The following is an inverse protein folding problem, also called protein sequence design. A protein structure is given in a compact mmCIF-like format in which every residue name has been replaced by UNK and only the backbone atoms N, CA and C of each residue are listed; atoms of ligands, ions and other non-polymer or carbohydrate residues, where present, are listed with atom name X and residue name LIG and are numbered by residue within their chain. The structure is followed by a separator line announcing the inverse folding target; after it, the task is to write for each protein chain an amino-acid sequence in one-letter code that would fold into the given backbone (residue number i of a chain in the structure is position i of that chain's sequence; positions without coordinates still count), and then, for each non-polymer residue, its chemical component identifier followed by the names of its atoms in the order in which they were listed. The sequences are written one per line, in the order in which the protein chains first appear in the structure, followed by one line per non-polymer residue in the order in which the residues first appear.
data_IF_160946823186
#
_entry.id   IF_160946823186
#
_cell.length_a   1.000
_cell.length_b   1.000
_cell.length_c   1.000
_cell.angle_alpha   90.00
_cell.angle_beta   90.00
_cell.angle_gamma   90.00
#
_symmetry.space_group_name_H-M   'P 1'
#
loop_
_entity.id
_entity.type
_entity.pdbx_description
1 polymer ?
#
# COMPACT_ATOMS: atom_id res chain seq x y z
N UNK A 1 -18.07 -33.64 -0.63
CA UNK A 1 -17.40 -32.94 -1.63
C UNK A 1 -16.47 -31.93 -1.46
N UNK A 2 -15.01 -32.45 -1.59
CA UNK A 2 -13.93 -31.22 -1.29
C UNK A 2 -14.17 -30.08 -2.28
N UNK A 3 -13.62 -28.80 -1.62
CA UNK A 3 -13.62 -27.89 -2.79
C UNK A 3 -12.69 -26.89 -2.57
N UNK A 4 -11.32 -28.06 -1.90
CA UNK A 4 -10.10 -27.13 -2.23
C UNK A 4 -9.62 -26.43 -3.30
N UNK A 5 -9.12 -24.83 -3.10
CA UNK A 5 -8.62 -23.99 -4.03
C UNK A 5 -8.49 -22.43 -3.33
N UNK A 6 -7.37 -22.62 -2.57
CA UNK A 6 -6.54 -21.50 -2.71
C UNK A 6 -5.39 -21.95 -1.61
N UNK A 7 -4.94 -22.89 -1.80
CA UNK A 7 -3.52 -23.68 -1.45
C UNK A 7 -2.40 -22.97 -2.33
N UNK A 8 -2.33 -22.02 -2.64
CA UNK A 8 -1.99 -21.56 -3.67
C UNK A 8 -0.83 -19.84 -3.09
N UNK A 9 -0.32 -19.52 -1.94
CA UNK A 9 0.67 -18.93 -1.65
C UNK A 9 1.29 -19.26 -0.97
N UNK A 10 2.50 -19.64 -1.40
CA UNK A 10 3.71 -19.87 -0.83
C UNK A 10 4.56 -19.00 -0.44
N UNK A 11 5.04 -18.34 0.71
CA UNK A 11 5.87 -17.37 1.66
C UNK A 11 4.82 -15.89 1.25
N UNK A 12 3.05 -15.62 1.16
CA UNK A 12 2.45 -14.84 1.55
C UNK A 12 3.24 -13.58 2.11
N UNK A 13 3.91 -13.00 2.19
CA UNK A 13 4.74 -11.71 3.12
C UNK A 13 2.91 -11.25 4.10
N UNK A 14 3.39 -11.76 5.07
CA UNK A 14 2.14 -10.60 5.59
C UNK A 14 2.36 -9.15 5.63
N UNK A 15 1.31 -9.15 4.89
CA UNK A 15 1.10 -7.28 4.77
C UNK A 15 0.75 -6.79 6.08
N UNK A 16 1.60 -5.69 6.54
CA UNK A 16 0.92 -5.21 8.28
C UNK A 16 0.21 -4.87 8.03
N UNK A 17 -0.79 -4.74 9.24
CA UNK A 17 -2.18 -4.33 9.22
C UNK A 17 -2.31 -2.89 9.16
N UNK A 18 -0.81 -2.43 9.59
CA UNK A 18 -0.84 -0.70 9.42
C UNK A 18 -0.61 -0.29 8.13
N UNK A 19 -0.21 -1.15 7.06
CA UNK A 19 -0.05 -0.86 5.71
C UNK A 19 -1.50 -0.82 5.36
N UNK A 20 -2.54 -1.64 5.64
CA UNK A 20 -3.67 -1.90 5.20
C UNK A 20 -4.41 -0.87 5.56
N UNK A 21 -4.48 -0.32 7.11
CA UNK A 21 -4.99 1.06 7.28
C UNK A 21 -4.13 2.45 6.94
N UNK A 22 -3.24 2.51 6.44
CA UNK A 22 -2.61 4.02 5.97
C UNK A 22 -3.57 4.04 4.12
N UNK A 23 -3.72 2.50 3.50
CA UNK A 23 -4.04 2.35 2.15
C UNK A 23 -5.54 2.88 2.19
N UNK A 24 -6.35 2.32 3.42
CA UNK A 24 -8.06 2.76 3.16
C UNK A 24 -7.97 3.98 4.03
N UNK A 25 -7.05 4.80 4.79
CA UNK A 25 -7.18 6.19 4.94
C UNK A 25 -6.92 7.01 3.76
N UNK A 26 -6.08 6.52 3.09
CA UNK A 26 -5.57 7.50 2.02
C UNK A 26 -6.43 6.98 1.01
N UNK A 27 -7.08 6.39 0.86
CA UNK A 27 -8.34 5.97 -0.39
C UNK A 27 -9.54 7.23 -0.06
N UNK A 28 -10.22 6.95 1.02
CA UNK A 28 -11.33 7.95 1.36
C UNK A 28 -10.72 9.39 1.10
N UNK A 29 -9.67 9.52 1.97
CA UNK A 29 -9.26 11.08 1.32
C UNK A 29 -9.13 11.50 -0.07
N UNK A 30 -8.31 10.51 -0.91
CA UNK A 30 -8.87 10.83 -2.60
C UNK A 30 -9.59 10.64 -2.99
N UNK A 31 -10.71 10.28 -2.67
CA UNK A 31 -12.27 10.03 -2.76
C UNK A 31 -12.82 11.46 -2.38
N UNK A 32 -12.38 12.34 -1.21
CA UNK A 32 -13.27 12.91 -0.47
C UNK A 32 -12.73 14.56 -1.39
N UNK A 33 -11.21 14.23 -2.31
CA UNK A 33 -11.16 15.18 -3.06
C UNK A 33 -11.28 15.24 -3.91
N UNK A 34 -11.94 14.59 -4.80
CA UNK A 34 -11.82 13.85 -6.28
C UNK A 34 -13.86 14.09 -6.41
N UNK A 35 -14.28 14.07 -5.48
CA UNK A 35 -16.32 14.62 -5.05
C UNK A 35 -15.90 15.91 -5.10
N UNK A 36 -15.00 16.59 -4.49
CA UNK A 36 -14.45 18.00 -4.18
C UNK A 36 -14.45 19.01 -5.78
N UNK A 37 -13.46 18.06 -6.39
CA UNK A 37 -12.84 18.37 -7.72
C UNK A 37 -14.32 18.07 -8.95
N UNK A 38 -15.24 17.21 -8.43
CA UNK A 38 -16.23 16.86 -9.36
C UNK A 38 -17.29 17.93 -9.13
N UNK A 39 -17.27 18.70 -7.99
CA UNK A 39 -17.91 20.30 -7.55
C UNK A 39 -17.60 21.40 -8.37
N UNK A 40 -16.19 21.84 -8.13
CA UNK A 40 -15.66 22.60 -8.76
C UNK A 40 -15.75 22.44 -10.29
N UNK A 41 -15.52 21.57 -11.26
CA UNK A 41 -15.93 21.52 -12.51
C UNK A 41 -17.39 21.83 -12.99
N UNK A 42 -18.12 21.41 -11.89
CA UNK A 42 -19.14 21.61 -12.06
C UNK A 42 -19.89 23.22 -12.12
N UNK A 43 -19.07 23.58 -11.65
CA UNK A 43 -19.07 25.44 -10.93
C UNK A 43 -18.57 26.01 -12.28
N UNK A 44 -17.07 25.16 -12.51
CA UNK A 44 -16.83 26.11 -13.73
C UNK A 44 -17.31 25.87 -14.91
N UNK A 45 -17.91 24.78 -15.32
CA UNK A 45 -18.75 25.07 -16.39
C UNK A 45 -19.61 25.79 -16.38
N UNK A 46 -20.47 25.82 -15.34
CA UNK A 46 -21.98 26.87 -15.09
C UNK A 46 -21.54 28.21 -15.74
N UNK A 47 -20.38 28.73 -14.80
CA UNK A 47 -19.83 30.12 -15.08
C UNK A 47 -18.93 29.86 -16.56
N UNK A 48 -18.56 29.23 -17.49
CA UNK A 48 -18.07 29.20 -18.58
C UNK A 48 -19.42 29.50 -19.47
N UNK A 49 -20.58 28.43 -19.42
CA UNK A 49 -21.91 28.93 -19.64
C UNK A 49 -22.61 30.04 -19.65
N UNK A 50 -22.77 30.95 -18.38
CA UNK A 50 -22.73 32.00 -18.23
C UNK A 50 -22.33 33.16 -18.90
N UNK A 51 -21.29 33.07 -19.47
CA UNK A 51 -20.70 33.86 -20.39
C UNK A 51 -20.10 35.39 -19.69
N UNK A 52 -20.49 35.54 -18.25
CA UNK A 52 -20.57 36.81 -17.57
C UNK A 52 -18.96 37.11 -17.08
N UNK A 53 -18.42 37.95 -17.55
CA UNK A 53 -17.21 38.16 -17.22
C UNK A 53 -16.49 38.04 -15.89
N UNK A 54 -17.61 38.48 -14.80
CA UNK A 54 -16.91 37.69 -12.81
C UNK A 54 -17.05 36.61 -13.00
N UNK A 55 -18.07 35.96 -13.59
CA UNK A 55 -17.91 34.25 -13.17
C UNK A 55 -16.47 33.47 -14.28
N UNK A 56 -16.11 34.00 -15.24
CA UNK A 56 -14.86 33.85 -15.92
C UNK A 56 -13.68 34.13 -14.46
N UNK A 57 -13.23 35.12 -14.46
CA UNK A 57 -12.81 36.19 -13.60
C UNK A 57 -12.62 34.81 -12.32
N UNK A 58 -13.80 34.44 -11.33
CA UNK A 58 -13.55 33.51 -10.63
C UNK A 58 -13.54 31.87 -10.94
N UNK A 59 -13.21 31.56 -12.12
CA UNK A 59 -12.98 30.11 -12.68
C UNK A 59 -11.77 30.03 -12.73
N UNK A 60 -10.55 31.03 -12.55
CA UNK A 60 -8.93 31.27 -12.44
C UNK A 60 -9.12 30.56 -10.82
N UNK A 61 -9.90 31.23 -10.02
CA UNK A 61 -10.02 30.85 -8.65
C UNK A 61 -10.43 29.28 -8.65
N UNK A 62 -11.08 29.07 -8.57
CA UNK A 62 -11.82 27.21 -8.83
C UNK A 62 -10.53 26.43 -9.58
N UNK A 63 -10.54 26.75 -10.53
CA UNK A 63 -8.97 26.25 -11.81
C UNK A 63 -7.99 25.69 -10.19
N UNK A 64 -7.09 26.64 -9.93
CA UNK A 64 -6.32 26.85 -9.04
C UNK A 64 -6.63 25.95 -7.69
N UNK A 65 -7.49 25.91 -7.43
CA UNK A 65 -8.08 25.41 -6.03
C UNK A 65 -8.17 23.61 -6.86
N UNK A 66 -9.00 23.09 -7.91
CA UNK A 66 -8.37 22.00 -8.83
C UNK A 66 -7.25 21.76 -9.03
N UNK A 67 -6.58 22.30 -8.83
CA UNK A 67 -5.15 21.89 -9.45
C UNK A 67 -4.11 21.45 -8.06
N UNK A 68 -4.59 22.29 -6.91
CA UNK A 68 -4.32 22.08 -5.62
C UNK A 68 -4.76 20.52 -5.21
N UNK A 69 -5.65 20.56 -5.11
CA UNK A 69 -6.40 19.10 -4.87
C UNK A 69 -5.79 17.77 -5.72
N UNK A 70 -5.33 18.00 -7.00
CA UNK A 70 -4.60 16.91 -7.96
C UNK A 70 -3.24 17.04 -7.41
N UNK A 71 -2.52 18.04 -7.15
CA UNK A 71 -0.78 18.09 -5.89
C UNK A 71 -0.99 16.74 -5.02
N UNK A 72 -2.23 17.60 -3.94
CA UNK A 72 -2.51 16.56 -2.78
C UNK A 72 -3.05 15.08 -2.89
N UNK A 73 -3.52 14.88 -4.23
CA UNK A 73 -3.98 13.19 -4.78
C UNK A 73 -2.62 12.93 -5.04
N UNK A 74 -1.92 13.77 -5.82
CA UNK A 74 -0.61 12.80 -6.29
C UNK A 74 0.46 12.67 -4.36
N UNK A 75 0.41 13.72 -4.02
CA UNK A 75 1.10 13.74 -2.57
C UNK A 75 0.54 12.52 -1.72
N UNK A 76 -0.49 12.14 -1.57
CA UNK A 76 -1.13 11.07 -1.19
C UNK A 76 -0.93 9.53 -1.48
N UNK A 77 -1.08 9.22 -2.72
CA UNK A 77 -0.23 8.10 -3.44
C UNK A 77 1.08 8.43 -3.35
N UNK A 78 1.86 9.15 -2.87
CA UNK A 78 3.53 9.38 -3.08
C UNK A 78 3.92 8.81 -1.94
N UNK A 79 3.02 9.14 -0.54
CA UNK A 79 3.37 8.68 0.48
C UNK A 79 3.01 7.20 0.84
N UNK A 80 1.83 6.73 0.34
CA UNK A 80 1.10 5.55 0.16
C UNK A 80 1.98 4.47 -0.71
N UNK A 81 2.87 4.87 -1.38
CA UNK A 81 3.95 4.17 -2.16
C UNK A 81 5.12 3.91 -1.62
N UNK A 82 5.86 5.04 -0.82
CA UNK A 82 6.65 5.04 0.01
C UNK A 82 6.63 3.87 1.42
N UNK A 83 5.04 4.51 2.03
CA UNK A 83 4.51 3.27 3.29
C UNK A 83 4.80 2.01 2.53
N UNK A 84 4.31 1.52 1.32
CA UNK A 84 4.00 0.40 1.09
C UNK A 84 5.77 -0.70 1.01
N UNK A 85 5.86 0.47 0.53
CA UNK A 85 7.50 -0.42 -0.11
C UNK A 85 8.54 -0.61 1.38
N UNK A 86 8.42 0.22 2.05
CA UNK A 86 9.01 0.03 3.01
C UNK A 86 8.68 -0.92 3.71
N UNK A 87 7.66 -1.48 3.90
CA UNK A 87 7.22 -2.02 4.80
C UNK A 87 7.22 -3.60 4.32
N UNK A 88 7.73 -3.79 2.91
CA UNK A 88 7.79 -4.75 2.52
C UNK A 88 9.93 -5.04 2.43
N UNK A 89 10.76 -4.16 2.78
CA UNK A 89 11.76 -3.84 3.06
C UNK A 89 12.00 -4.71 4.44
N UNK A 90 11.23 -4.30 5.37
CA UNK A 90 11.49 -4.80 6.64
C UNK A 90 11.00 -5.85 6.95
N UNK A 91 10.06 -6.58 5.74
CA UNK A 91 9.85 -7.96 6.01
C UNK A 91 10.38 -8.99 5.37
N UNK A 92 11.38 -8.60 5.30
CA UNK A 92 13.03 -9.27 4.01
C UNK A 92 13.60 -9.50 5.37
N UNK A 93 14.25 -8.60 6.09
CA UNK A 93 15.29 -8.81 6.82
C UNK A 93 14.97 -9.13 8.07
N UNK A 94 13.98 -10.13 8.53
CA UNK A 94 13.19 -11.19 9.62
C UNK A 94 13.80 -12.97 9.74
N UNK A 95 14.39 -12.80 8.25
CA UNK A 95 14.09 -14.85 7.50
C UNK A 95 15.89 -15.29 7.41
N UNK A 96 16.86 -14.12 7.65
CA UNK A 96 17.91 -13.92 7.66
C UNK A 96 18.77 -14.50 9.40
N UNK A 97 18.04 -14.62 10.23
CA UNK A 97 18.87 -15.02 11.55
C UNK A 97 19.07 -16.54 11.61
N UNK A 98 19.59 -17.66 10.96
CA UNK A 98 20.08 -18.87 12.07
C UNK A 98 20.60 -20.28 10.82
N UNK A 99 20.58 -19.92 9.72
CA UNK A 99 21.00 -21.57 9.23
C UNK A 99 22.50 -21.08 8.55
N UNK A 100 23.67 -21.98 9.38
CA UNK A 100 24.44 -22.04 9.35
C UNK A 100 25.47 -22.86 10.73
N UNK A 101 25.01 -24.09 10.82
CA UNK A 101 25.64 -25.53 11.83
C UNK A 101 25.24 -26.62 11.37
N UNK A 102 25.48 -26.74 10.33
CA UNK A 102 25.41 -28.27 9.76
C UNK A 102 26.71 -28.64 9.68
N UNK A 103 27.25 -29.44 10.96
CA UNK A 103 28.44 -30.59 10.62
C UNK A 103 28.02 -31.45 11.62
N UNK A 104 27.88 -32.38 11.05
CA UNK A 104 27.75 -33.86 12.41
C UNK A 104 29.04 -34.32 12.27
N UNK A 105 29.69 -34.12 13.49
CA UNK A 105 31.01 -34.90 13.84
C UNK A 105 30.65 -36.54 14.73
N UNK A 106 30.47 -37.08 13.91
CA UNK A 106 30.42 -38.86 14.03
C UNK A 106 31.51 -39.11 15.27
N UNK A 107 30.90 -39.43 16.38
CA UNK A 107 31.26 -40.19 17.03
C UNK A 107 30.74 -40.82 18.33
N UNK A 108 30.59 -42.32 17.90
CA UNK A 108 30.12 -43.09 19.04
C UNK A 108 30.82 -44.55 18.13
N UNK A 109 31.64 -44.89 18.02
CA UNK A 109 31.69 -47.04 17.92
C UNK A 109 31.75 -47.76 19.16
N UNK A 110 31.22 -48.63 19.31
CA UNK A 110 31.40 -49.60 20.53
C UNK A 110 30.34 -49.59 21.71
N UNK A 111 29.38 -50.05 21.61
CA UNK A 111 28.52 -51.06 22.72
C UNK A 111 27.69 -52.04 22.22
N UNK A 112 28.70 -53.42 21.97
CA UNK A 112 27.85 -54.44 21.71
C UNK A 112 27.66 -55.37 22.79
N UNK A 113 26.40 -55.55 23.43
CA UNK A 113 25.92 -56.57 24.40
C UNK A 113 26.13 -58.16 24.09
N UNK A 114 26.49 -58.65 25.28
CA UNK A 114 26.21 -60.14 25.38
C UNK A 114 26.53 -60.39 26.64
N UNK A 115 26.32 -60.90 27.55
CA UNK A 115 25.65 -62.11 28.77
C UNK A 115 25.21 -62.92 28.22
N UNK A 116 25.04 -64.70 29.07
CA UNK A 116 25.93 -64.90 30.06
C UNK A 116 27.03 -65.49 29.84
#
# INVERSE_FOLDING_TARGET
MEGDTFSGFGNGAQVDGKVLQTVQKSFVQVQNILDQNRLLINEINQNHESRMPDNLSRNVGLIRELNNNIKRVVDLYGDLSYSFSKSMEVSSEGDSAGTTRSDGKLGQKRLRPSAP
#
